data_IF_961153373170
#
_entry.id   IF_961153373170
#
_cell.length_a   1.000
_cell.length_b   1.000
_cell.length_c   1.000
_cell.angle_alpha   90.00
_cell.angle_beta   90.00
_cell.angle_gamma   90.00
#
_symmetry.space_group_name_H-M   'P 1'
#
loop_
_entity.id
_entity.type
_entity.pdbx_description
1 polymer ?
#
# COMPACT_ATOMS: atom_id res chain seq x y z
N UNK A 1 -2.17 4.37 -11.17
CA UNK A 1 -3.03 3.46 -10.36
C UNK A 1 -2.07 2.12 -9.59
N UNK A 2 -2.27 1.55 -9.17
CA UNK A 2 -0.75 0.26 -9.02
C UNK A 2 -2.03 -0.90 -9.74
N UNK A 3 -0.99 -1.75 -10.89
CA UNK A 3 -0.98 -2.97 -11.45
C UNK A 3 -1.50 -3.97 -10.40
N UNK A 4 -2.94 -4.54 -10.96
CA UNK A 4 -3.26 -5.41 -10.29
C UNK A 4 -2.60 -7.06 -9.97
N UNK A 5 -1.56 -7.11 -11.41
CA UNK A 5 -1.33 -8.14 -10.86
C UNK A 5 0.00 -8.34 -9.42
N UNK A 6 0.41 -7.09 -9.51
CA UNK A 6 1.47 -7.05 -8.46
C UNK A 6 1.17 -6.28 -6.83
N UNK A 7 -0.58 -6.34 -7.07
CA UNK A 7 -0.76 -6.48 -5.49
C UNK A 7 -1.53 -7.32 -5.26
N UNK A 8 -2.31 -8.66 -6.17
CA UNK A 8 -2.54 -10.04 -5.89
C UNK A 8 -1.33 -10.63 -5.69
N UNK A 9 0.02 -10.57 -5.91
CA UNK A 9 1.32 -10.75 -5.78
C UNK A 9 1.65 -10.31 -4.36
N UNK A 10 1.50 -9.40 -3.92
CA UNK A 10 1.93 -8.88 -2.73
C UNK A 10 0.52 -9.34 -1.36
N UNK A 11 -0.72 -9.91 -1.83
CA UNK A 11 -1.47 -10.62 -0.93
C UNK A 11 -1.33 -11.60 -0.79
N UNK A 12 -0.32 -12.62 -1.28
CA UNK A 12 -0.13 -13.88 -1.29
C UNK A 12 0.78 -14.07 -0.01
N UNK A 13 1.07 -15.12 0.41
CA UNK A 13 2.49 -15.38 1.51
C UNK A 13 3.80 -15.21 0.32
N UNK A 14 4.77 -14.91 0.80
CA UNK A 14 5.98 -14.90 0.34
C UNK A 14 6.76 -16.34 0.91
N UNK A 15 7.72 -16.55 -0.05
CA UNK A 15 8.17 -17.98 0.15
C UNK A 15 9.37 -17.51 1.56
N UNK A 16 9.64 -16.33 1.28
CA UNK A 16 10.45 -15.32 2.08
C UNK A 16 10.39 -14.48 3.03
N UNK A 17 9.75 -14.19 4.67
CA UNK A 17 9.29 -13.24 5.33
C UNK A 17 9.85 -11.90 4.85
N UNK A 18 11.31 -11.72 4.33
CA UNK A 18 11.90 -10.72 4.26
C UNK A 18 11.10 -9.59 2.82
N UNK A 19 10.63 -10.59 1.76
CA UNK A 19 9.81 -10.19 0.84
C UNK A 19 8.61 -9.50 0.87
N UNK A 20 7.89 -9.75 2.41
CA UNK A 20 7.00 -8.63 2.35
C UNK A 20 7.03 -7.81 2.31
N UNK A 21 6.34 -6.62 1.88
CA UNK A 21 6.74 -5.35 1.56
C UNK A 21 5.02 -4.18 1.58
N UNK A 22 4.97 -3.27 2.47
CA UNK A 22 3.37 -2.48 2.46
C UNK A 22 2.93 -1.79 1.14
N UNK A 23 1.84 -1.75 1.22
CA UNK A 23 1.20 -0.87 0.05
C UNK A 23 -0.08 -0.76 0.36
N UNK A 24 -0.58 0.57 0.09
CA UNK A 24 -1.51 1.21 0.51
C UNK A 24 -2.99 0.39 0.26
N UNK A 25 -3.10 -0.08 1.50
CA UNK A 25 -4.95 -0.37 2.08
C UNK A 25 -5.53 -0.05 0.22
N UNK A 26 -5.46 1.86 0.12
CA UNK A 26 -7.20 2.24 -0.80
C UNK A 26 -6.38 2.22 -2.47
N UNK A 27 -5.36 2.75 -2.48
CA UNK A 27 -4.61 2.45 -4.02
C UNK A 27 -3.61 1.45 -4.17
N UNK A 28 -3.27 0.64 -3.43
CA UNK A 28 -2.13 0.20 -3.96
C UNK A 28 -0.71 0.47 -4.24
N UNK A 29 -0.47 1.28 -3.53
CA UNK A 29 0.80 2.04 -4.30
C UNK A 29 1.95 1.67 -2.95
N UNK A 30 3.13 1.19 -3.40
CA UNK A 30 4.03 0.60 -2.78
C UNK A 30 4.79 1.36 -2.15
N UNK A 31 5.54 2.54 -2.72
CA UNK A 31 5.73 3.73 -1.96
C UNK A 31 5.67 4.60 -1.23
N UNK A 32 5.99 5.45 -0.45
CA UNK A 32 5.44 6.33 0.58
C UNK A 32 4.25 5.74 1.65
N UNK A 33 4.64 4.72 2.26
CA UNK A 33 3.29 3.62 2.62
C UNK A 33 3.57 4.30 4.07
N UNK A 34 2.64 4.62 5.08
CA UNK A 34 2.55 5.53 6.05
C UNK A 34 1.87 4.82 7.14
N UNK A 35 2.74 3.93 7.83
CA UNK A 35 2.19 2.74 8.58
C UNK A 35 0.85 3.20 9.90
N UNK A 36 1.30 4.28 10.32
CA UNK A 36 0.47 4.50 11.58
C UNK A 36 -1.09 4.29 10.82
N UNK A 37 -1.39 4.83 9.40
CA UNK A 37 -2.87 4.72 9.11
C UNK A 37 -2.95 3.88 7.97
N UNK A 38 -1.72 2.89 7.39
CA UNK A 38 -1.98 1.66 6.23
C UNK A 38 -2.35 2.81 4.87
N UNK A 39 -1.86 3.60 4.52
CA UNK A 39 -2.08 4.30 3.28
C UNK A 39 -0.93 5.15 2.80
N UNK A 40 -1.06 5.34 1.32
CA UNK A 40 0.38 6.32 1.03
C UNK A 40 0.06 7.50 0.94
N UNK A 41 1.26 8.14 0.79
CA UNK A 41 1.02 10.11 1.24
C UNK A 41 0.03 10.63 0.36
N UNK A 42 -0.28 10.21 -0.71
CA UNK A 42 -1.38 10.96 -1.73
C UNK A 42 -3.06 10.88 -0.82
N UNK A 43 -3.23 9.06 -0.73
CA UNK A 43 -4.14 8.96 0.03
C UNK A 43 -4.61 9.10 1.28
N UNK A 44 -3.54 9.45 2.60
CA UNK A 44 -3.65 10.51 3.08
C UNK A 44 -3.85 11.87 3.10
N UNK A 45 -3.23 12.61 1.75
CA UNK A 45 -3.35 13.96 2.07
C UNK A 45 -4.63 14.08 1.87
N UNK A 46 -5.43 13.35 0.69
CA UNK A 46 -6.69 13.33 0.05
C UNK A 46 -7.70 13.07 1.55
N UNK A 47 -7.67 12.28 2.39
CA UNK A 47 -8.18 12.08 3.13
C UNK A 47 -8.64 13.38 4.38
N UNK A 48 -6.86 13.99 4.39
CA UNK A 48 -6.25 14.80 5.53
C UNK A 48 -7.28 15.78 5.02
N UNK A 49 -7.28 16.71 3.78
CA UNK A 49 -8.15 17.83 3.33
C UNK A 49 -9.48 17.49 3.47
N UNK A 50 -10.37 16.38 3.45
CA UNK A 50 -11.87 15.81 3.47
C UNK A 50 -12.28 15.45 4.57
N UNK A 51 -11.33 16.29 6.25
CA UNK A 51 -11.75 15.83 7.11
C UNK A 51 -11.59 17.46 8.02
#
# INVERSE_FOLDING_TARGET
MAKKGLVVKARRPPKFAVRRYNRCQRCGRARAYIRKFGICRICFRELASQG
#
